data_IF_266715583429
#
_entry.id   IF_266715583429
#
_cell.length_a   1.000
_cell.length_b   1.000
_cell.length_c   1.000
_cell.angle_alpha   90.00
_cell.angle_beta   90.00
_cell.angle_gamma   90.00
#
_symmetry.space_group_name_H-M   'P 1'
#
loop_
_entity.id
_entity.type
_entity.pdbx_description
1 polymer ?
#
# COMPACT_ATOMS: atom_id res chain seq x y z
N UNK A 1 -3.20 -20.24 -9.85
CA UNK A 1 -2.79 -19.17 -9.59
C UNK A 1 -3.70 -18.40 -8.91
N UNK A 2 -4.52 -17.94 -7.14
CA UNK A 2 -4.87 -16.79 -6.76
C UNK A 2 -4.46 -15.71 -7.37
N UNK A 3 -5.38 -14.89 -7.93
CA UNK A 3 -4.54 -13.54 -9.01
C UNK A 3 -4.87 -12.75 -7.74
N UNK A 4 -3.86 -11.30 -7.68
CA UNK A 4 -3.54 -10.52 -6.50
C UNK A 4 -5.19 -10.06 -6.15
N UNK A 5 -5.68 -10.21 -6.92
CA UNK A 5 -7.29 -9.79 -7.10
C UNK A 5 -8.22 -10.17 -5.81
N UNK A 6 -7.61 -11.40 -5.25
CA UNK A 6 -8.10 -12.36 -4.18
C UNK A 6 -7.29 -12.34 -3.10
N UNK A 7 -5.84 -11.92 -2.98
CA UNK A 7 -5.00 -12.08 -2.10
C UNK A 7 -5.26 -10.54 -1.17
N UNK A 8 -5.16 -9.66 -2.03
CA UNK A 8 -5.62 -8.31 -0.89
C UNK A 8 -6.86 -8.05 -0.67
N UNK A 9 -8.11 -7.96 -1.20
CA UNK A 9 -9.23 -7.86 -0.63
C UNK A 9 -9.40 -9.12 1.02
N UNK A 10 -8.36 -10.10 1.04
CA UNK A 10 -8.59 -10.93 2.20
C UNK A 10 -7.47 -10.36 3.29
N UNK A 11 -6.76 -9.43 2.96
CA UNK A 11 -5.53 -9.09 3.99
C UNK A 11 -6.05 -7.97 4.34
N UNK A 12 -6.89 -7.20 3.48
CA UNK A 12 -7.61 -5.97 3.95
C UNK A 12 -8.41 -5.69 4.97
N UNK A 13 -9.54 -7.41 4.40
CA UNK A 13 -10.66 -7.87 5.25
C UNK A 13 -10.10 -7.84 6.41
N UNK A 14 -8.76 -8.58 6.64
CA UNK A 14 -8.40 -8.89 8.16
C UNK A 14 -7.58 -7.92 9.02
N UNK A 15 -7.26 -6.84 8.17
CA UNK A 15 -6.85 -5.39 8.63
C UNK A 15 -8.08 -4.58 8.91
N UNK A 16 -8.72 -5.05 8.51
CA UNK A 16 -10.74 -4.01 8.79
C UNK A 16 -10.72 -5.05 10.21
N UNK A 17 -10.90 -6.41 10.33
CA UNK A 17 -10.79 -7.04 11.54
C UNK A 17 -10.08 -6.29 12.84
N UNK A 18 -9.19 -6.48 12.54
CA UNK A 18 -8.02 -6.42 13.33
C UNK A 18 -8.05 -4.58 13.80
N UNK A 19 -8.67 -3.25 13.32
CA UNK A 19 -8.67 -2.53 13.85
C UNK A 19 -9.58 -2.40 14.45
N UNK A 20 -11.27 -3.29 14.54
CA UNK A 20 -12.10 -3.30 15.33
C UNK A 20 -11.55 -2.97 17.09
N UNK A 21 -10.82 -3.16 17.47
CA UNK A 21 -9.86 -2.43 18.80
C UNK A 21 -9.22 -1.33 18.75
N UNK A 22 -9.46 -0.35 19.64
CA UNK A 22 -9.11 0.78 20.17
C UNK A 22 -7.55 0.48 20.49
N UNK A 23 -6.96 -0.57 20.92
CA UNK A 23 -5.51 -0.93 20.96
C UNK A 23 -4.82 -1.13 19.79
N UNK A 24 -5.59 -1.17 18.66
CA UNK A 24 -4.78 -1.00 17.52
C UNK A 24 -3.78 -0.04 17.57
N UNK A 25 -4.66 1.24 17.79
CA UNK A 25 -3.84 2.66 17.37
C UNK A 25 -3.41 3.17 18.49
N UNK A 26 -2.49 2.63 19.29
CA UNK A 26 -2.07 3.34 20.54
C UNK A 26 -0.89 3.01 19.54
N UNK A 27 0.43 4.33 20.24
CA UNK A 27 1.52 4.63 19.33
C UNK A 27 2.61 3.30 19.12
N UNK A 28 2.24 2.74 20.49
CA UNK A 28 3.38 1.66 20.86
C UNK A 28 3.16 -0.15 19.75
N UNK A 29 1.87 -0.27 19.41
CA UNK A 29 1.29 -1.11 18.60
C UNK A 29 1.34 -0.51 16.91
N UNK A 30 1.83 0.43 16.74
CA UNK A 30 1.94 1.16 15.42
C UNK A 30 3.33 1.44 15.14
N UNK A 31 4.19 1.38 16.45
CA UNK A 31 5.30 1.82 15.82
C UNK A 31 6.54 0.52 15.32
N UNK A 32 7.17 0.87 14.13
CA UNK A 32 7.83 0.17 14.00
C UNK A 32 9.86 -0.34 13.93
N UNK A 33 10.41 -0.87 13.82
CA UNK A 33 11.76 -0.39 13.54
C UNK A 33 12.48 0.48 12.84
N UNK A 34 13.16 1.47 13.28
CA UNK A 34 13.44 2.67 12.51
C UNK A 34 14.33 2.11 11.12
N UNK A 35 15.32 1.19 11.70
CA UNK A 35 15.99 0.38 10.22
C UNK A 35 14.82 -0.18 8.81
N UNK A 36 13.91 -0.38 9.42
CA UNK A 36 12.60 -1.10 8.54
C UNK A 36 12.22 -0.08 7.34
N UNK A 37 11.75 1.22 8.63
CA UNK A 37 10.88 2.15 7.68
C UNK A 37 12.11 3.29 7.30
N UNK A 38 13.29 3.38 7.22
CA UNK A 38 14.00 4.22 6.53
C UNK A 38 14.16 3.35 5.09
N UNK A 39 14.73 1.73 4.90
CA UNK A 39 14.88 1.01 3.80
C UNK A 39 13.51 0.73 2.74
N UNK A 40 12.15 1.12 3.67
CA UNK A 40 11.17 0.24 2.81
C UNK A 40 10.87 0.32 1.64
N UNK A 41 11.48 1.50 0.93
CA UNK A 41 11.22 2.29 0.21
C UNK A 41 12.13 1.30 -1.02
N UNK A 42 13.42 1.05 -0.95
CA UNK A 42 13.99 0.21 -1.48
C UNK A 42 13.76 -0.96 -1.67
N UNK A 43 13.34 -1.48 -0.40
CA UNK A 43 12.33 -3.06 -0.26
C UNK A 43 11.39 -2.94 -1.30
N UNK A 44 10.48 -1.90 -1.11
CA UNK A 44 9.40 -2.09 -2.37
C UNK A 44 9.54 -2.00 -3.22
N UNK A 45 10.74 -1.60 -4.32
CA UNK A 45 11.27 -1.28 -5.08
C UNK A 45 11.85 -2.50 -5.41
N UNK A 46 12.53 -3.33 -4.90
CA UNK A 46 13.57 -4.13 -5.30
C UNK A 46 12.90 -5.89 -5.01
N UNK A 47 12.40 -5.91 -4.51
CA UNK A 47 11.17 -6.37 -4.03
C UNK A 47 9.99 -7.31 -4.15
N UNK A 48 9.17 -6.17 -4.66
CA UNK A 48 7.77 -6.13 -5.28
C UNK A 48 8.16 -5.54 -6.65
N UNK A 49 8.50 -4.38 -7.01
CA UNK A 49 8.31 -3.25 -8.29
C UNK A 49 8.95 -4.31 -9.18
N UNK A 50 10.73 -4.38 -9.10
CA UNK A 50 11.05 -5.11 -10.20
C UNK A 50 10.88 -6.59 -10.66
N UNK A 51 10.44 -7.46 -9.80
CA UNK A 51 9.50 -8.41 -10.13
C UNK A 51 8.88 -8.34 -10.80
N UNK A 52 7.85 -7.02 -10.39
CA UNK A 52 6.40 -7.01 -11.42
C UNK A 52 7.08 -6.52 -13.03
N UNK A 53 7.72 -5.55 -13.25
CA UNK A 53 8.31 -5.00 -13.98
C UNK A 53 8.58 -5.78 -14.97
N UNK A 54 9.55 -6.85 -14.50
CA UNK A 54 10.55 -7.51 -15.23
C UNK A 54 9.25 -8.76 -15.71
N UNK A 55 8.22 -8.84 -15.32
CA UNK A 55 7.39 -9.92 -15.94
C UNK A 55 6.72 -8.89 -17.37
N UNK A 56 6.89 -7.71 -17.23
CA UNK A 56 5.57 -6.99 -18.60
C UNK A 56 7.23 -6.85 -19.70
N UNK A 57 8.18 -6.31 -19.25
CA UNK A 57 9.48 -5.94 -19.87
C UNK A 57 10.22 -6.35 -20.45
N UNK A 58 10.48 -8.20 -19.98
CA UNK A 58 11.74 -8.89 -20.57
C UNK A 58 10.91 -9.87 -21.44
N UNK A 59 11.10 -10.55 -22.30
CA UNK A 59 10.77 -10.92 -23.45
C UNK A 59 11.23 -13.01 -23.45
N UNK A 60 12.61 -13.09 -22.59
CA UNK A 60 13.43 -14.05 -22.71
C UNK A 60 12.51 -14.79 -21.04
N UNK A 61 12.10 -16.13 -21.76
CA UNK A 61 10.90 -16.48 -21.06
C UNK A 61 11.63 -17.32 -19.60
N UNK A 62 12.54 -17.13 -19.75
CA UNK A 62 12.86 -18.14 -18.27
C UNK A 62 13.14 -16.87 -17.25
N UNK A 63 13.89 -15.59 -17.65
CA UNK A 63 13.64 -14.23 -16.77
C UNK A 63 12.44 -14.33 -16.31
N UNK A 64 11.34 -14.40 -17.48
CA UNK A 64 10.03 -13.74 -17.23
C UNK A 64 9.68 -15.20 -16.15
N UNK A 65 9.69 -16.35 -16.18
CA UNK A 65 9.36 -17.48 -15.16
C UNK A 65 9.65 -17.00 -14.01
N UNK A 66 11.40 -16.71 -13.71
CA UNK A 66 12.09 -16.50 -12.33
C UNK A 66 11.25 -14.82 -12.08
N UNK A 67 10.43 -14.50 -12.87
CA UNK A 67 10.33 -13.15 -12.42
C UNK A 67 8.43 -13.25 -11.43
N UNK A 68 8.00 -14.38 -12.55
CA UNK A 68 6.50 -14.62 -12.22
C UNK A 68 7.21 -15.47 -10.87
N UNK A 69 7.28 -16.53 -10.31
CA UNK A 69 8.06 -16.80 -9.02
C UNK A 69 8.51 -15.65 -8.30
N UNK A 70 9.38 -15.15 -8.22
CA UNK A 70 10.10 -14.41 -7.45
C UNK A 70 8.99 -13.50 -6.86
N UNK A 71 7.85 -13.12 -7.88
CA UNK A 71 6.69 -12.28 -7.59
C UNK A 71 5.57 -12.73 -6.68
N UNK A 72 5.57 -14.22 -6.88
CA UNK A 72 4.78 -14.68 -5.63
C UNK A 72 5.22 -14.80 -4.71
N UNK A 73 6.53 -14.45 -4.15
CA UNK A 73 7.13 -14.25 -2.66
C UNK A 73 7.14 -12.47 -2.40
N UNK A 74 7.00 -12.35 -3.50
CA UNK A 74 6.92 -10.35 -3.00
C UNK A 74 7.09 -10.00 -0.96
N UNK A 75 6.05 -10.30 -0.52
CA UNK A 75 6.29 -9.98 0.59
C UNK A 75 7.58 -9.94 1.38
N UNK A 76 8.35 -11.67 1.54
CA UNK A 76 9.29 -12.32 2.22
C UNK A 76 10.12 -11.77 1.36
N UNK A 77 10.32 -11.01 -0.04
CA UNK A 77 11.41 -10.30 -0.98
C UNK A 77 11.55 -9.01 -0.31
N UNK A 78 10.32 -8.11 0.31
CA UNK A 78 10.66 -7.11 0.65
C UNK A 78 11.61 -6.78 1.57
N UNK A 79 11.07 -7.92 2.75
CA UNK A 79 11.43 -8.14 4.32
C UNK A 79 13.06 -8.60 3.85
N UNK A 80 13.15 -9.08 3.09
CA UNK A 80 14.75 -9.57 2.86
C UNK A 80 15.40 -8.47 2.70
N UNK A 81 15.13 -7.41 1.54
CA UNK A 81 15.83 -6.61 1.02
C UNK A 81 16.09 -5.75 2.38
N UNK A 82 14.83 -5.29 2.79
CA UNK A 82 14.97 -4.61 3.95
C UNK A 82 15.98 -4.55 4.99
N UNK A 83 15.85 -5.84 4.96
CA UNK A 83 17.23 -6.69 6.52
C UNK A 83 18.47 -6.55 5.52
N UNK A 84 19.16 -7.05 4.38
CA UNK A 84 19.77 -6.81 3.84
C UNK A 84 20.47 -5.07 3.75
N UNK A 85 19.57 -4.63 3.79
CA UNK A 85 20.12 -3.24 3.64
C UNK A 85 20.31 -2.63 5.02
N UNK A 86 19.53 -3.12 5.64
CA UNK A 86 20.09 -2.49 7.43
C UNK A 86 21.49 -3.31 7.74
N UNK A 87 21.67 -4.36 7.01
CA UNK A 87 22.64 -5.14 7.85
C UNK A 87 24.38 -4.47 7.20
N UNK A 88 24.05 -4.09 5.45
CA UNK A 88 25.02 -3.36 5.18
C UNK A 88 25.30 -2.27 5.67
N UNK A 89 24.33 -1.58 6.32
CA UNK A 89 24.52 -0.12 6.43
C UNK A 89 25.10 -0.12 8.32
N UNK A 90 25.37 -1.18 8.56
CA UNK A 90 25.75 -1.50 9.95
C UNK A 90 24.77 -0.97 10.87
N UNK A 91 24.04 -0.86 10.67
CA UNK A 91 22.28 -0.58 11.91
C UNK A 91 22.24 -1.60 12.35
N UNK A 92 21.93 -2.81 11.21
CA UNK A 92 21.37 -4.07 12.39
C UNK A 92 22.22 -4.90 13.35
N UNK A 93 23.45 -4.84 13.26
CA UNK A 93 24.60 -5.12 14.02
C UNK A 93 24.82 -4.81 15.26
N UNK A 94 24.49 -3.22 15.82
CA UNK A 94 24.84 -2.38 16.60
C UNK A 94 23.47 -2.20 17.59
N UNK A 95 22.73 -3.10 17.17
CA UNK A 95 21.05 -3.31 17.88
C UNK A 95 20.69 -4.45 18.64
N UNK A 96 21.42 -5.11 18.18
CA UNK A 96 21.27 -6.55 18.99
C UNK A 96 21.93 -6.76 20.47
N UNK A 97 22.73 -5.71 20.57
CA UNK A 97 23.56 -5.76 22.19
C UNK A 97 22.80 -4.66 22.66
N UNK A 98 21.69 -3.58 22.50
CA UNK A 98 21.20 -3.10 23.37
C UNK A 98 19.65 -3.93 23.64
N UNK A 99 19.20 -4.55 22.94
CA UNK A 99 18.06 -4.69 22.50
C UNK A 99 17.31 -5.23 23.79
N UNK A 100 17.77 -5.46 25.18
CA UNK A 100 17.90 -6.44 26.05
C UNK A 100 16.91 -5.18 27.32
N UNK A 101 17.28 -3.84 27.73
CA UNK A 101 17.09 -3.72 29.08
C UNK A 101 16.28 -1.94 28.61
N UNK A 102 15.99 -1.35 27.90
CA UNK A 102 15.13 -0.34 28.12
C UNK A 102 13.36 -0.08 27.60
N UNK A 103 12.66 -0.36 28.84
CA UNK A 103 11.15 -0.01 28.60
C UNK A 103 11.31 1.25 26.99
N UNK A 104 10.33 0.96 25.67
CA UNK A 104 10.34 1.81 25.06
C UNK A 104 9.50 3.46 25.59
N UNK A 105 10.71 4.21 25.47
CA UNK A 105 10.19 5.73 26.15
C UNK A 105 9.12 6.25 25.45
N UNK A 106 8.18 7.41 25.35
CA UNK A 106 7.26 7.63 24.54
C UNK A 106 8.28 8.72 23.17
N UNK A 107 9.11 9.11 23.48
CA UNK A 107 9.72 9.85 22.50
C UNK A 107 10.57 8.70 21.50
N UNK A 108 10.73 7.27 21.90
CA UNK A 108 11.18 6.04 20.74
C UNK A 108 9.80 5.77 19.83
N UNK A 109 8.62 6.03 20.15
CA UNK A 109 7.20 5.54 19.17
C UNK A 109 7.17 6.55 18.15
N UNK A 110 7.77 7.62 17.95
CA UNK A 110 8.23 8.76 16.40
C UNK A 110 9.28 8.38 15.99
N UNK A 111 10.12 7.42 16.30
CA UNK A 111 11.34 8.03 15.21
C UNK A 111 11.42 7.28 14.14
N UNK A 112 10.38 5.77 13.89
CA UNK A 112 10.01 5.90 12.74
C UNK A 112 9.42 6.74 12.22
N UNK A 113 8.42 7.31 12.42
CA UNK A 113 7.60 8.51 11.56
C UNK A 113 8.57 9.25 10.49
N UNK A 114 9.67 9.71 11.01
CA UNK A 114 10.29 10.22 9.50
C UNK A 114 10.76 9.50 8.58
N UNK A 115 10.56 8.13 8.17
CA UNK A 115 11.64 7.58 7.43
C UNK A 115 9.90 7.20 6.59
N UNK A 116 8.88 6.34 7.09
CA UNK A 116 7.56 6.27 7.03
C UNK A 116 6.71 7.34 6.45
N UNK A 117 6.95 8.66 6.70
CA UNK A 117 6.66 9.93 6.16
C UNK A 117 7.14 9.94 4.74
N UNK A 118 8.42 9.75 4.53
CA UNK A 118 9.31 9.53 3.26
C UNK A 118 9.00 8.19 2.26
N UNK A 119 8.84 7.70 2.92
CA UNK A 119 8.23 6.19 2.31
C UNK A 119 6.58 6.76 1.78
N UNK A 120 5.75 7.22 2.56
CA UNK A 120 4.28 7.50 1.84
C UNK A 120 4.59 8.60 0.75
N UNK A 121 5.41 9.63 1.29
CA UNK A 121 5.81 10.65 0.08
C UNK A 121 6.25 10.07 -1.50
N UNK A 122 7.09 9.04 -1.14
CA UNK A 122 7.75 8.77 -2.54
C UNK A 122 6.95 7.80 -3.32
N UNK A 123 6.14 7.00 -2.40
CA UNK A 123 5.07 5.96 -3.18
C UNK A 123 4.16 6.68 -3.61
N UNK A 124 3.53 7.41 -2.95
CA UNK A 124 2.55 8.36 -3.57
C UNK A 124 2.72 9.15 -5.01
N UNK A 125 4.27 9.78 -4.71
CA UNK A 125 4.88 10.17 -6.34
C UNK A 125 4.76 9.08 -7.34
N UNK A 126 5.25 8.24 -7.35
CA UNK A 126 5.48 6.74 -7.56
C UNK A 126 3.89 6.45 -8.28
N UNK A 127 2.99 6.13 -7.50
CA UNK A 127 1.83 5.79 -8.03
C UNK A 127 0.82 6.80 -8.81
N UNK A 128 1.06 7.93 -8.65
CA UNK A 128 0.47 9.40 -9.36
C UNK A 128 1.03 9.26 -10.35
N UNK A 129 2.26 9.01 -10.72
CA UNK A 129 3.40 9.44 -11.81
C UNK A 129 2.36 8.10 -13.02
N UNK A 130 2.60 6.83 -12.11
CA UNK A 130 2.09 5.70 -13.00
C UNK A 130 0.64 5.78 -13.20
N UNK A 131 -0.64 6.62 -12.87
CA UNK A 131 -1.94 7.05 -12.95
C UNK A 131 -1.81 7.16 -14.22
N UNK A 132 -1.12 8.85 -14.10
CA UNK A 132 -1.37 9.94 -14.94
C UNK A 132 -0.45 9.83 -16.37
N UNK A 133 0.54 8.49 -16.42
CA UNK A 133 1.12 8.01 -17.19
C UNK A 133 0.01 7.03 -17.97
N UNK A 134 -0.74 6.02 -17.79
CA UNK A 134 -1.98 5.59 -17.95
C UNK A 134 -3.12 6.18 -18.59
N UNK A 135 -3.40 7.25 -17.97
CA UNK A 135 -4.26 8.13 -18.35
C UNK A 135 -3.95 8.71 -20.19
N UNK A 136 -2.72 9.56 -19.76
CA UNK A 136 -1.49 9.99 -21.08
C UNK A 136 -1.80 8.60 -22.12
N UNK A 137 -0.87 7.80 -21.82
CA UNK A 137 -1.48 6.77 -22.84
C UNK A 137 -2.80 6.47 -23.53
N UNK A 138 -3.96 6.28 -22.50
CA UNK A 138 -5.08 6.01 -22.93
C UNK A 138 -5.62 7.40 -23.81
N UNK A 139 -5.32 8.83 -23.54
CA UNK A 139 -5.87 9.72 -24.55
C UNK A 139 -4.83 9.45 -25.74
N UNK A 140 -3.80 9.41 -25.73
CA UNK A 140 -3.06 9.03 -27.24
C UNK A 140 -3.46 8.32 -28.06
N UNK A 141 -3.72 7.15 -27.73
CA UNK A 141 -4.53 5.86 -27.92
C UNK A 141 -6.33 5.83 -28.50
N UNK A 142 -6.25 7.14 -28.05
CA UNK A 142 -7.53 7.22 -28.43
C UNK A 142 -8.89 5.73 -27.78
N UNK A 143 -8.35 5.44 -26.54
CA UNK A 143 -8.63 4.29 -25.72
C UNK A 143 -10.12 5.01 -25.10
N UNK A 144 -11.16 4.16 -24.70
CA UNK A 144 -11.92 4.24 -23.82
C UNK A 144 -11.27 3.75 -22.05
N UNK A 145 -11.84 4.81 -21.39
CA UNK A 145 -11.18 4.24 -19.77
C UNK A 145 -12.00 3.19 -19.49
N UNK A 146 -13.55 2.72 -19.71
CA UNK A 146 -14.14 2.06 -19.37
C UNK A 146 -13.45 0.29 -20.69
N UNK A 147 -13.11 0.73 -21.71
CA UNK A 147 -12.58 -0.40 -22.27
C UNK A 147 -11.50 -0.85 -21.41
N UNK A 148 -10.38 -0.09 -20.94
CA UNK A 148 -9.42 -0.56 -20.34
C UNK A 148 -9.33 -1.48 -18.55
N UNK A 149 -10.16 -0.83 -17.95
CA UNK A 149 -10.71 -0.98 -16.75
C UNK A 149 -11.81 -1.86 -16.47
N UNK A 150 -12.66 -1.77 -17.52
CA UNK A 150 -14.17 -2.51 -17.05
C UNK A 150 -13.87 -3.99 -17.90
N UNK A 151 -14.40 -5.01 -17.16
CA UNK A 151 -14.29 -6.29 -18.04
C UNK A 151 -15.75 -6.00 -18.95
N UNK A 152 -15.66 -5.98 -20.28
CA UNK A 152 -16.62 -6.41 -21.05
C UNK A 152 -17.04 -7.96 -21.74
N UNK A 153 -18.14 -8.01 -21.51
CA UNK A 153 -18.47 -9.48 -22.19
C UNK A 153 -17.46 -10.79 -21.54
N UNK A 154 -17.85 -10.75 -20.53
CA UNK A 154 -17.17 -11.85 -19.33
C UNK A 154 -17.86 -13.14 -19.81
N UNK A 155 -18.91 -13.42 -20.46
CA UNK A 155 -19.83 -14.34 -21.00
C UNK A 155 -19.34 -15.40 -22.22
N UNK A 156 -18.32 -14.12 -23.09
CA UNK A 156 -17.84 -14.43 -24.73
C UNK A 156 -16.89 -15.83 -23.96
N UNK A 157 -16.98 -16.15 -24.87
CA UNK A 157 -15.84 -17.63 -25.09
C UNK A 157 -14.71 -16.92 -25.24
N UNK A 158 -13.68 -17.57 -24.57
CA UNK A 158 -11.97 -16.67 -24.90
C UNK A 158 -11.68 -17.37 -25.58
N UNK A 159 -11.50 -16.70 -26.89
CA UNK A 159 -10.71 -17.31 -28.10
C UNK A 159 -8.89 -17.17 -28.29
N UNK A 160 -8.72 -16.65 -27.20
CA UNK A 160 -7.20 -16.57 -27.19
C UNK A 160 -6.24 -16.24 -25.47
N UNK A 161 -5.34 -16.69 -25.74
CA UNK A 161 -4.68 -16.54 -24.62
C UNK A 161 -4.45 -14.54 -24.08
N UNK A 162 -4.57 -14.13 -25.21
CA UNK A 162 -4.17 -12.65 -24.99
C UNK A 162 -5.27 -12.31 -24.45
N UNK A 163 -6.82 -12.62 -25.08
CA UNK A 163 -7.83 -12.15 -24.51
C UNK A 163 -8.35 -12.81 -23.02
N UNK A 164 -8.05 -14.02 -22.96
CA UNK A 164 -7.90 -14.20 -21.37
C UNK A 164 -7.07 -13.74 -20.12
N UNK A 165 -6.21 -13.42 -20.58
CA UNK A 165 -5.15 -12.50 -19.69
C UNK A 165 -5.91 -11.09 -19.82
N UNK A 166 -6.19 -10.16 -20.86
CA UNK A 166 -6.88 -8.77 -20.72
C UNK A 166 -7.76 -9.20 -19.73
N UNK A 167 -8.94 -10.11 -20.06
CA UNK A 167 -10.15 -10.32 -18.88
C UNK A 167 -9.72 -10.39 -17.58
N UNK A 168 -8.85 -11.42 -17.27
CA UNK A 168 -8.37 -11.61 -15.93
C UNK A 168 -7.98 -10.13 -15.17
N UNK A 169 -6.78 -9.62 -15.76
CA UNK A 169 -6.13 -8.59 -16.13
C UNK A 169 -6.88 -7.20 -14.83
N UNK A 170 -8.34 -7.32 -16.19
CA UNK A 170 -9.37 -6.21 -16.02
C UNK A 170 -10.02 -6.80 -14.89
N UNK A 171 -10.25 -8.11 -14.29
CA UNK A 171 -11.12 -8.26 -12.93
C UNK A 171 -10.31 -8.02 -11.94
N UNK A 172 -8.87 -8.27 -12.01
CA UNK A 172 -8.05 -8.24 -11.02
C UNK A 172 -8.01 -6.68 -10.32
N UNK A 173 -7.90 -5.87 -11.55
CA UNK A 173 -7.96 -3.89 -11.22
C UNK A 173 -9.17 -3.64 -10.24
N UNK A 174 -10.07 -3.94 -10.75
CA UNK A 174 -11.39 -3.76 -10.27
C UNK A 174 -11.29 -4.20 -8.69
N UNK A 175 -11.61 -5.54 -8.61
CA UNK A 175 -11.75 -5.93 -7.81
C UNK A 175 -10.60 -5.51 -6.33
N UNK A 176 -9.38 -5.00 -6.82
CA UNK A 176 -8.53 -4.70 -6.02
C UNK A 176 -8.74 -3.01 -5.84
N UNK A 177 -9.12 -2.10 -6.76
CA UNK A 177 -9.45 -0.66 -6.87
C UNK A 177 -10.88 -0.70 -5.76
N UNK A 178 -11.85 -1.76 -5.93
CA UNK A 178 -13.23 -1.40 -5.15
C UNK A 178 -12.38 -2.07 -3.53
N UNK A 179 -11.53 -3.25 -3.10
CA UNK A 179 -10.87 -3.27 -2.14
C UNK A 179 -9.99 -2.37 -1.27
N UNK A 180 -9.30 -1.31 -2.11
CA UNK A 180 -8.84 0.02 -1.75
C UNK A 180 -9.94 1.08 -1.23
N UNK A 181 -11.02 0.77 -1.60
CA UNK A 181 -11.90 1.68 -1.95
C UNK A 181 -12.66 1.54 -0.42
N UNK A 182 -13.23 0.23 -0.26
CA UNK A 182 -13.68 -0.16 1.23
C UNK A 182 -12.24 0.25 2.52
N UNK A 183 -11.39 -0.43 1.97
CA UNK A 183 -10.69 -0.22 3.23
C UNK A 183 -9.77 0.80 3.57
N UNK A 184 -9.98 1.88 2.55
CA UNK A 184 -9.35 3.34 2.90
C UNK A 184 -10.50 4.30 3.88
N UNK A 185 -11.91 3.63 3.18
CA UNK A 185 -13.29 4.19 3.92
C UNK A 185 -13.46 3.81 5.36
N UNK A 186 -12.81 2.14 5.49
CA UNK A 186 -13.00 1.78 7.12
C UNK A 186 -11.64 2.51 7.58
N UNK A 187 -10.28 3.10 7.22
CA UNK A 187 -9.45 3.58 8.07
C UNK A 187 -9.94 4.77 8.30
N UNK A 188 -10.70 5.95 7.39
CA UNK A 188 -10.91 7.12 7.72
C UNK A 188 -12.28 7.03 8.88
N UNK A 189 -13.13 5.88 8.61
CA UNK A 189 -13.97 5.54 10.16
C UNK A 189 -13.43 5.17 11.02
N UNK A 190 -12.34 4.20 11.25
CA UNK A 190 -11.66 4.10 11.98
C UNK A 190 -11.43 5.70 12.98
N UNK A 191 -10.36 6.12 12.89
CA UNK A 191 -9.66 7.30 12.90
C UNK A 191 -10.77 8.09 13.82
N UNK A 192 -11.34 8.31 13.30
CA UNK A 192 -12.68 9.14 13.55
C UNK A 192 -13.31 8.52 15.06
N UNK A 193 -13.91 7.14 14.73
CA UNK A 193 -14.89 6.55 16.13
C UNK A 193 -13.87 6.42 17.23
N UNK A 194 -12.31 5.99 16.80
CA UNK A 194 -11.39 6.10 17.85
C UNK A 194 -10.98 7.68 18.31
N UNK A 195 -11.57 8.68 17.83
CA UNK A 195 -11.18 10.08 18.69
C UNK A 195 -9.83 10.33 18.36
N UNK A 196 -9.28 9.85 17.26
CA UNK A 196 -7.83 10.43 16.42
C UNK A 196 -7.90 11.57 15.55
N UNK A 197 -9.24 11.88 15.18
CA UNK A 197 -9.67 12.57 14.18
C UNK A 197 -11.25 13.45 14.33
N UNK A 198 -11.37 14.88 14.25
CA UNK A 198 -12.84 15.22 14.16
C UNK A 198 -12.71 14.98 12.79
N UNK A 199 -12.30 15.00 11.76
CA UNK A 199 -13.28 14.86 10.18
C UNK A 199 -14.06 14.12 10.37
N UNK A 200 -15.20 14.39 9.57
CA UNK A 200 -16.62 13.73 9.34
C UNK A 200 -16.81 12.20 8.80
N UNK A 201 -16.76 11.36 8.97
CA UNK A 201 -16.37 10.00 8.58
C UNK A 201 -16.94 10.32 6.51
N UNK A 202 -18.07 11.45 6.50
CA UNK A 202 -18.54 11.40 5.06
C UNK A 202 -17.40 11.98 4.42
N UNK A 203 -17.22 13.32 5.10
CA UNK A 203 -16.28 13.92 4.08
C UNK A 203 -14.60 13.48 3.91
N UNK A 204 -14.34 13.18 4.47
CA UNK A 204 -12.88 12.17 4.57
C UNK A 204 -13.01 11.16 3.54
N UNK A 205 -14.06 10.35 3.48
CA UNK A 205 -14.61 9.24 2.89
C UNK A 205 -14.42 10.05 1.01
N UNK A 206 -15.08 10.62 0.99
CA UNK A 206 -15.30 11.70 -0.15
C UNK A 206 -13.96 12.40 -0.56
N UNK A 207 -13.22 12.32 0.00
CA UNK A 207 -11.86 13.35 -0.01
C UNK A 207 -11.05 12.38 -0.66
N UNK A 208 -11.03 11.04 0.15
CA UNK A 208 -10.29 9.91 -0.37
C UNK A 208 -10.62 9.54 -1.70
N UNK A 209 -12.38 9.25 -1.84
CA UNK A 209 -12.47 8.57 -3.09
C UNK A 209 -12.38 9.80 -4.35
N UNK A 210 -12.75 10.58 -4.14
CA UNK A 210 -11.99 12.38 -5.53
C UNK A 210 -10.38 12.31 -5.13
N UNK A 211 -10.04 12.13 -4.45
CA UNK A 211 -8.62 11.73 -4.61
C UNK A 211 -8.26 10.59 -5.35
N UNK A 212 -8.51 9.46 -5.19
CA UNK A 212 -8.51 8.39 -5.56
C UNK A 212 -8.56 8.18 -7.23
N UNK A 213 -9.48 9.19 -7.77
CA UNK A 213 -9.90 10.10 -8.88
C UNK A 213 -8.74 10.32 -9.84
N UNK A 214 -8.64 11.74 -9.12
CA UNK A 214 -7.81 12.67 -9.86
C UNK A 214 -6.43 11.81 -9.46
N UNK A 215 -5.71 11.59 -8.60
CA UNK A 215 -4.00 11.33 -8.36
C UNK A 215 -3.74 9.42 -8.49
N UNK A 216 -5.26 8.76 -8.75
CA UNK A 216 -4.99 7.12 -8.59
C UNK A 216 -5.48 7.23 -7.33
N UNK A 217 -5.90 5.62 -7.22
CA UNK A 217 -6.54 4.84 -6.18
C UNK A 217 -4.95 4.44 -5.50
N UNK A 218 -3.50 4.19 -5.79
CA UNK A 218 -2.39 4.10 -5.09
C UNK A 218 -1.99 5.12 -4.07
N UNK A 219 -2.09 6.52 -4.94
CA UNK A 219 -1.30 7.77 -4.68
C UNK A 219 -2.31 8.01 -3.25
N UNK A 220 -3.87 8.01 -3.68
CA UNK A 220 -4.74 8.41 -2.28
C UNK A 220 -4.55 7.88 -1.21
N UNK A 221 -4.44 6.43 -1.43
CA UNK A 221 -4.34 5.20 -0.44
C UNK A 221 -2.64 5.65 0.56
N UNK A 222 -1.83 5.87 -0.25
CA UNK A 222 -0.71 6.75 0.21
C UNK A 222 -0.49 7.91 1.00
N UNK A 223 -1.46 8.57 0.65
CA UNK A 223 -1.43 10.00 1.43
C UNK A 223 -2.56 9.90 2.54
N UNK A 224 -3.82 8.81 2.70
CA UNK A 224 -4.33 8.09 3.56
C UNK A 224 -3.79 7.54 4.49
N UNK A 225 -3.17 6.60 4.68
CA UNK A 225 -1.92 6.27 5.06
C UNK A 225 -0.84 7.09 5.67
N UNK A 226 -0.61 7.81 5.44
CA UNK A 226 0.33 8.81 6.09
C UNK A 226 -0.08 9.87 6.69
N UNK A 227 -1.28 10.52 6.71
CA UNK A 227 -2.26 10.84 7.94
C UNK A 227 -2.65 10.41 8.74
N UNK A 228 -3.33 9.33 8.64
CA UNK A 228 -3.42 8.21 9.97
C UNK A 228 -2.21 7.82 10.68
N UNK A 229 -1.05 7.62 9.93
CA UNK A 229 -0.05 7.14 11.42
C UNK A 229 0.19 8.71 11.73
N UNK A 230 0.22 9.62 11.27
CA UNK A 230 0.94 10.65 11.32
C UNK A 230 -0.35 11.22 12.89
N UNK A 231 -1.52 10.70 12.77
CA UNK A 231 -2.44 10.55 13.73
C UNK A 231 -2.28 10.20 14.90
N UNK A 232 -1.78 8.37 14.75
CA UNK A 232 -1.45 7.44 15.82
C UNK A 232 -0.30 7.54 16.39
N UNK A 233 0.49 8.64 15.89
CA UNK A 233 2.19 9.15 16.12
C UNK A 233 1.44 10.04 17.68
N UNK A 234 0.48 10.83 18.14
CA UNK A 234 0.08 11.79 18.67
C UNK A 234 -0.58 10.68 20.28
N UNK A 235 -0.41 11.32 21.19
CA UNK A 235 -0.21 10.91 22.31
C UNK A 235 -1.30 11.34 23.24
N UNK A 236 -2.43 12.04 22.43
CA UNK A 236 -3.74 12.52 23.09
C UNK A 236 -4.72 11.26 22.37
N UNK A 237 -5.50 10.60 23.27
CA UNK A 237 -6.88 10.20 22.52
C UNK A 237 -7.85 10.99 23.41
N UNK A 238 -8.96 11.75 22.18
CA UNK A 238 -9.85 12.16 22.59
C UNK A 238 -10.42 13.43 21.96
N UNK A 239 -11.69 13.49 21.91
CA UNK A 239 -12.08 14.64 20.40
C UNK A 239 -11.38 16.07 21.56
N UNK A 240 -10.73 16.96 20.50
CA UNK A 240 -10.02 18.24 21.43
C UNK A 240 -11.03 19.08 21.31
N UNK A 241 -11.84 19.24 21.62
CA UNK A 241 -13.22 19.90 21.55
C UNK A 241 -12.76 21.53 21.50
N UNK A 242 -13.46 21.71 20.60
CA UNK A 242 -12.94 23.92 20.18
C UNK A 242 -13.65 24.47 21.34
N UNK A 243 -13.26 25.22 22.19
CA UNK A 243 -12.92 26.21 22.61
C UNK A 243 -12.98 27.51 21.89
#
# INVERSE_FOLDING_TARGET
MLGVGMAFPIIFAVECLSSHSSAHFIPTTRAIPKHVADYLFIGVILGYAVPTLSIFLIDDSVVKQLAIFLFQFAPILVIGVVKACACLDGTAFQKQTEDHKEPLTKDDDTRDLLGLKNFYKRMFAVCASIHFLIIATMLITNGSLSRFFLPRNIYDTVNSLARGSELFFQADVVVLCLSMAVWGSVAVFDVYRTGLSNVKPLDGIALFLVGSVIVGPGAALHALWAWRETLMAKTSFGRVNEV
#
